data_IF_217658149187
#
_entry.id   IF_217658149187
#
_cell.length_a   1.000
_cell.length_b   1.000
_cell.length_c   1.000
_cell.angle_alpha   90.00
_cell.angle_beta   90.00
_cell.angle_gamma   90.00
#
_symmetry.space_group_name_H-M   'P 1'
#
loop_
_entity.id
_entity.type
_entity.pdbx_description
1 polymer ?
#
# COMPACT_ATOMS: atom_id res chain seq x y z
N UNK A 1 2.21 -5.54 9.57
CA UNK A 1 1.08 -4.33 8.46
C UNK A 1 -0.23 -5.08 8.43
N UNK A 2 -1.29 -4.40 8.90
CA UNK A 2 -2.51 -5.30 8.75
C UNK A 2 -2.92 -5.40 7.34
N UNK A 3 -3.20 -6.02 6.87
CA UNK A 3 -3.56 -6.27 5.31
C UNK A 3 -5.00 -6.60 5.53
N UNK A 4 -5.89 -6.42 4.05
CA UNK A 4 -7.07 -6.70 4.07
C UNK A 4 -8.17 -5.35 4.30
N UNK A 5 -9.06 -5.96 5.00
CA UNK A 5 -10.48 -4.64 4.60
C UNK A 5 -9.63 -3.12 6.09
N UNK A 6 -9.22 -3.81 6.96
CA UNK A 6 -8.42 -2.68 7.57
C UNK A 6 -7.27 -1.85 6.96
N UNK A 7 -6.99 -2.44 5.65
CA UNK A 7 -5.81 -1.58 4.95
C UNK A 7 -6.82 -0.62 4.05
N UNK A 8 -7.74 -1.23 3.86
CA UNK A 8 -8.64 -0.31 3.14
C UNK A 8 -9.42 0.84 3.83
N UNK A 9 -9.43 0.90 4.44
CA UNK A 9 -10.13 2.06 6.10
C UNK A 9 -8.63 2.83 6.06
N UNK A 10 -7.64 3.01 5.83
CA UNK A 10 -6.54 3.34 6.72
C UNK A 10 -6.29 4.19 5.31
N UNK A 11 -6.08 3.64 4.26
CA UNK A 11 -5.97 4.15 2.71
C UNK A 11 -6.78 5.11 2.64
N UNK A 12 -8.53 4.57 2.58
CA UNK A 12 -9.20 5.86 2.65
C UNK A 12 -9.29 7.25 3.26
N UNK A 13 -9.14 6.52 4.60
CA UNK A 13 -8.62 8.27 5.78
C UNK A 13 -7.48 8.87 5.33
N UNK A 14 -6.33 8.01 4.81
CA UNK A 14 -5.40 9.05 4.20
C UNK A 14 -5.69 9.84 3.22
N UNK A 15 -6.60 9.35 2.17
CA UNK A 15 -7.06 10.21 0.95
C UNK A 15 -7.96 11.38 1.28
N UNK A 16 -9.26 10.99 2.34
CA UNK A 16 -10.35 11.59 1.96
C UNK A 16 -10.15 12.54 3.51
N UNK A 17 -9.35 12.23 4.49
CA UNK A 17 -9.20 12.85 5.70
C UNK A 17 -10.67 12.13 6.44
N UNK A 18 -10.17 12.50 8.05
CA UNK A 18 -11.44 11.77 8.84
C UNK A 18 -12.94 12.58 8.47
N UNK A 19 -13.07 13.77 7.93
CA UNK A 19 -13.74 14.57 7.70
C UNK A 19 -14.59 14.18 6.48
N UNK A 20 -14.26 13.29 5.71
CA UNK A 20 -15.07 13.14 4.49
C UNK A 20 -16.46 12.45 4.28
N UNK A 21 -17.12 12.71 5.38
CA UNK A 21 -18.56 12.95 5.45
C UNK A 21 -18.77 14.28 5.09
N UNK A 22 -18.65 15.06 5.14
CA UNK A 22 -18.44 16.45 5.20
C UNK A 22 -18.73 17.03 3.82
N UNK A 23 -18.00 16.37 3.35
CA UNK A 23 -17.61 16.44 1.72
C UNK A 23 -18.89 15.77 0.69
N UNK A 24 -19.44 15.05 1.15
CA UNK A 24 -20.61 14.51 0.69
C UNK A 24 -20.23 13.19 0.34
N UNK A 25 -21.58 11.87 0.14
CA UNK A 25 -21.00 10.64 0.63
C UNK A 25 -20.57 9.97 -0.83
N UNK A 26 -18.96 9.36 -0.90
CA UNK A 26 -18.75 8.96 -1.90
C UNK A 26 -19.16 7.19 -1.93
N UNK A 27 -19.22 6.85 -3.20
CA UNK A 27 -19.53 5.22 -3.48
C UNK A 27 -18.07 4.70 -3.59
N UNK A 28 -17.97 3.95 -3.01
CA UNK A 28 -16.56 3.13 -3.38
C UNK A 28 -16.82 1.14 -3.71
N UNK A 29 -16.07 1.13 -4.48
CA UNK A 29 -16.67 -0.36 -5.78
C UNK A 29 -15.55 -1.07 -4.52
N UNK A 30 -15.86 -2.36 -4.24
CA UNK A 30 -14.65 -3.23 -3.72
C UNK A 30 -14.60 -4.75 -4.20
N UNK A 31 -13.54 -5.29 -4.69
CA UNK A 31 -13.54 -6.82 -5.03
C UNK A 31 -13.69 -7.40 -3.49
N UNK A 32 -14.10 -8.56 -4.17
CA UNK A 32 -14.78 -9.85 -3.09
C UNK A 32 -13.52 -10.13 -1.97
N UNK A 33 -12.05 -9.92 -2.28
CA UNK A 33 -11.45 -10.17 -1.22
C UNK A 33 -11.76 -9.49 -0.08
N UNK A 34 -11.61 -7.99 0.25
CA UNK A 34 -11.88 -7.32 0.79
C UNK A 34 -13.11 -6.92 1.14
N UNK A 35 -14.18 -7.54 0.69
CA UNK A 35 -15.74 -7.11 1.20
C UNK A 35 -16.11 -8.05 2.32
N UNK A 36 -16.87 -7.54 3.65
CA UNK A 36 -17.20 -8.11 4.75
C UNK A 36 -18.11 -7.19 5.31
N UNK A 37 -19.30 -7.23 6.09
CA UNK A 37 -20.40 -7.00 6.86
C UNK A 37 -19.23 -5.56 7.69
N UNK A 38 -18.11 -6.20 8.54
CA UNK A 38 -17.86 -5.63 9.53
C UNK A 38 -17.25 -4.13 8.81
N UNK A 39 -16.36 -4.24 7.57
CA UNK A 39 -15.82 -3.28 6.54
C UNK A 39 -16.75 -2.35 5.93
N UNK A 40 -18.37 -3.05 5.32
CA UNK A 40 -19.08 -1.93 5.18
C UNK A 40 -19.73 -1.09 6.00
N UNK A 41 -20.17 -1.71 7.18
CA UNK A 41 -20.64 -0.98 8.34
C UNK A 41 -19.58 0.21 8.91
N UNK A 42 -18.40 -0.13 8.75
CA UNK A 42 -17.05 0.72 8.97
C UNK A 42 -17.01 1.86 8.19
N UNK A 43 -17.42 1.60 6.59
CA UNK A 43 -17.16 2.64 5.54
C UNK A 43 -18.58 3.21 5.92
N UNK A 44 -19.63 3.04 5.79
CA UNK A 44 -20.71 3.93 6.70
C UNK A 44 -20.77 4.81 7.25
N UNK A 45 -20.18 4.55 8.31
CA UNK A 45 -19.70 5.16 9.84
C UNK A 45 -18.95 6.59 9.23
N UNK A 46 -17.90 5.91 8.55
CA UNK A 46 -16.78 7.00 7.56
C UNK A 46 -17.53 7.88 6.42
N UNK A 47 -18.61 8.40 6.03
CA UNK A 47 -19.30 8.42 5.09
C UNK A 47 -19.20 8.42 3.87
N UNK A 48 -18.90 6.86 3.80
CA UNK A 48 -18.87 6.14 2.14
C UNK A 48 -19.65 5.08 2.36
N UNK A 49 -20.03 4.92 1.07
CA UNK A 49 -20.80 4.19 0.56
C UNK A 49 -20.24 2.62 -0.05
N UNK A 50 -20.57 1.68 -0.03
CA UNK A 50 -19.73 0.60 -0.13
C UNK A 50 -20.14 -0.20 -1.26
N UNK A 51 -19.80 -0.89 -2.18
CA UNK A 51 -20.62 -2.33 -3.00
C UNK A 51 -19.88 -2.93 -3.58
N UNK A 52 -19.71 -4.47 -3.25
CA UNK A 52 -18.68 -5.34 -3.68
C UNK A 52 -19.37 -6.87 -3.69
N UNK A 53 -18.42 -7.81 -4.33
CA UNK A 53 -19.26 -9.27 -4.05
C UNK A 53 -18.68 -9.69 -2.85
N UNK A 54 -19.64 -10.67 -2.47
CA UNK A 54 -19.29 -11.15 -1.46
C UNK A 54 -19.43 -12.58 -1.24
N UNK A 55 -18.11 -13.57 -0.25
CA UNK A 55 -17.98 -14.88 -0.08
C UNK A 55 -19.10 -15.24 0.98
N UNK A 56 -19.72 -16.69 0.58
CA UNK A 56 -21.12 -16.64 1.75
C UNK A 56 -20.71 -17.14 3.22
N UNK A 57 -19.43 -17.39 3.24
CA UNK A 57 -18.84 -17.16 4.65
C UNK A 57 -18.23 -16.37 5.27
N UNK A 58 -18.60 -15.38 4.91
CA UNK A 58 -18.47 -13.74 5.73
C UNK A 58 -19.16 -13.93 7.04
N UNK A 59 -18.88 -13.90 8.07
CA UNK A 59 -19.46 -13.28 9.05
C UNK A 59 -20.97 -12.26 9.51
N UNK A 60 -21.64 -12.60 9.58
CA UNK A 60 -22.34 -11.19 9.45
C UNK A 60 -23.19 -11.36 7.99
N UNK A 61 -23.17 -12.04 6.76
CA UNK A 61 -23.75 -11.90 5.68
C UNK A 61 -25.22 -12.81 5.91
N UNK A 62 -25.97 -12.13 4.83
CA UNK A 62 -27.83 -12.60 5.53
C UNK A 62 -27.66 -13.94 4.97
N UNK A 63 -27.83 -15.39 5.52
CA UNK A 63 -27.96 -16.20 4.95
C UNK A 63 -29.13 -17.06 4.22
N UNK A 64 -30.57 -15.53 4.08
CA UNK A 64 -31.36 -15.88 3.73
C UNK A 64 -31.41 -15.52 2.05
N UNK A 65 -30.87 -15.13 1.51
CA UNK A 65 -30.19 -14.54 0.12
C UNK A 65 -29.57 -15.34 -0.49
N UNK A 66 -28.62 -16.43 0.16
CA UNK A 66 -28.20 -17.87 -0.21
C UNK A 66 -28.92 -18.80 -1.34
N UNK A 67 -28.70 -18.40 -2.42
CA UNK A 67 -29.31 -19.49 -3.43
C UNK A 67 -28.56 -20.81 -3.10
N UNK A 68 -29.24 -21.92 -3.26
CA UNK A 68 -28.80 -23.39 -2.84
C UNK A 68 -28.10 -23.57 -4.15
N UNK A 69 -28.65 -24.04 -5.17
CA UNK A 69 -28.29 -24.04 -6.64
C UNK A 69 -27.06 -23.10 -6.99
N UNK A 70 -26.16 -24.16 -7.43
CA UNK A 70 -24.75 -23.30 -8.31
C UNK A 70 -24.87 -22.71 -9.05
N UNK A 71 -26.08 -23.47 -10.43
CA UNK A 71 -26.26 -22.50 -11.37
C UNK A 71 -28.03 -22.21 -11.64
N UNK A 72 -28.59 -20.66 -12.37
CA UNK A 72 -29.46 -21.18 -13.20
C UNK A 72 -30.70 -21.74 -13.47
N UNK A 73 -31.75 -22.59 -13.06
CA UNK A 73 -32.60 -23.21 -13.26
C UNK A 73 -33.20 -22.47 -14.13
N UNK A 74 -33.81 -23.41 -15.25
CA UNK A 74 -34.25 -22.79 -16.54
C UNK A 74 -35.94 -22.68 -15.99
N UNK A 75 -36.26 -22.73 -14.79
CA UNK A 75 -37.92 -21.86 -13.98
C UNK A 75 -37.31 -20.38 -13.82
N UNK A 76 -36.15 -20.20 -13.21
CA UNK A 76 -35.84 -18.60 -13.12
C UNK A 76 -35.44 -17.45 -14.17
N UNK A 77 -35.80 -16.60 -14.75
CA UNK A 77 -35.67 -15.87 -15.27
C UNK A 77 -34.22 -15.29 -14.96
N UNK A 78 -33.59 -15.29 -16.46
CA UNK A 78 -31.94 -14.60 -15.96
C UNK A 78 -32.09 -12.86 -15.35
N UNK A 79 -31.28 -12.36 -14.35
CA UNK A 79 -32.06 -10.92 -13.91
C UNK A 79 -32.44 -11.37 -12.90
N UNK A 80 -33.47 -12.18 -12.49
CA UNK A 80 -34.25 -12.48 -10.96
C UNK A 80 -33.47 -12.25 -9.79
N UNK A 81 -33.97 -11.37 -8.80
CA UNK A 81 -32.48 -11.19 -7.60
C UNK A 81 -33.67 -11.17 -6.26
N UNK A 82 -32.53 -11.04 -5.48
CA UNK A 82 -33.39 -11.44 -3.66
C UNK A 82 -32.62 -10.41 -3.05
N UNK A 83 -33.07 -9.78 -2.17
CA UNK A 83 -33.10 -8.82 -1.39
C UNK A 83 -32.84 -9.02 0.43
N UNK A 84 -32.23 -8.36 0.59
CA UNK A 84 -32.12 -8.53 2.40
C UNK A 84 -32.29 -7.63 2.86
N UNK A 85 -32.39 -6.59 3.50
CA UNK A 85 -31.82 -5.42 3.91
C UNK A 85 -32.00 -5.60 5.70
N UNK A 86 -30.27 -5.29 6.55
CA UNK A 86 -30.46 -5.60 7.77
C UNK A 86 -31.33 -4.99 8.57
N UNK A 87 -31.80 -5.47 9.79
CA UNK A 87 -32.36 -4.81 10.41
C UNK A 87 -32.02 -4.24 11.68
N UNK A 88 -30.04 -3.89 11.89
CA UNK A 88 -29.70 -3.56 12.60
C UNK A 88 -29.13 -1.90 11.91
N UNK A 89 -28.86 -2.42 10.24
CA UNK A 89 -28.16 -1.58 9.31
C UNK A 89 -28.71 -1.59 8.41
N UNK A 90 -30.07 0.11 8.38
CA UNK A 90 -30.56 -0.17 7.02
C UNK A 90 -30.48 0.20 6.16
N UNK A 91 -29.24 0.98 6.15
CA UNK A 91 -28.57 1.36 4.64
C UNK A 91 -27.50 0.08 4.14
N UNK A 92 -27.67 -1.18 5.08
CA UNK A 92 -26.61 -2.14 4.41
C UNK A 92 -28.01 -3.11 3.99
N UNK A 93 -27.47 -3.55 2.57
CA UNK A 93 -28.31 -4.58 1.51
C UNK A 93 -27.70 -5.83 0.93
N UNK A 94 -28.50 -6.46 1.31
CA UNK A 94 -27.54 -8.36 0.83
C UNK A 94 -28.45 -8.48 -0.38
N UNK A 95 -27.56 -8.17 -1.81
CA UNK A 95 -28.71 -9.10 -2.88
C UNK A 95 -28.06 -9.97 -3.31
N UNK A 96 -28.82 -10.95 -4.08
CA UNK A 96 -28.32 -12.10 -4.50
C UNK A 96 -29.25 -12.09 -6.05
N UNK A 97 -28.45 -12.24 -6.97
CA UNK A 97 -28.53 -11.66 -9.21
C UNK A 97 -28.61 -12.76 -9.30
N UNK A 98 -29.19 -13.24 -10.24
CA UNK A 98 -29.23 -14.70 -11.14
C UNK A 98 -28.88 -14.09 -12.43
N UNK A 99 -27.19 -14.40 -12.62
CA UNK A 99 -27.10 -14.55 -13.88
C UNK A 99 -26.96 -15.83 -14.66
N UNK A 100 -25.94 -16.52 -15.28
CA UNK A 100 -25.80 -17.89 -15.41
C UNK A 100 -25.61 -18.73 -13.82
N UNK A 101 -24.85 -18.05 -12.77
CA UNK A 101 -24.78 -18.40 -11.60
C UNK A 101 -25.16 -16.92 -10.41
N UNK A 102 -25.45 -17.80 -9.62
CA UNK A 102 -25.63 -16.82 -8.63
C UNK A 102 -24.57 -15.79 -8.60
N UNK A 103 -24.85 -14.59 -8.42
CA UNK A 103 -23.70 -13.54 -8.04
C UNK A 103 -24.47 -12.94 -6.63
N UNK A 104 -23.78 -12.52 -5.35
CA UNK A 104 -24.15 -12.21 -4.38
C UNK A 104 -23.09 -10.95 -4.07
N UNK A 105 -24.16 -9.99 -3.65
CA UNK A 105 -23.36 -8.36 -3.62
C UNK A 105 -23.91 -8.21 -1.58
N UNK A 106 -22.94 -7.52 -1.49
CA UNK A 106 -23.39 -6.37 -0.04
C UNK A 106 -22.68 -5.10 -0.10
N UNK A 107 -23.49 -4.13 -0.27
CA UNK A 107 -23.86 -2.70 -0.23
C UNK A 107 -24.56 -1.95 0.73
N UNK A 108 -23.94 -0.98 0.88
CA UNK A 108 -24.17 0.32 2.21
C UNK A 108 -24.37 1.36 1.49
N UNK A 109 -25.59 1.40 1.64
CA UNK A 109 -26.37 2.75 0.13
C UNK A 109 -26.60 2.41 -1.10
N UNK A 110 -26.85 2.87 -2.23
CA UNK A 110 -27.00 2.96 -3.26
C UNK A 110 -28.71 2.69 -3.78
N UNK A 111 -28.93 2.40 -4.98
CA UNK A 111 -30.38 2.46 -5.14
C UNK A 111 -31.14 0.85 -5.38
N UNK A 112 -31.81 0.20 -4.82
CA UNK A 112 -32.12 -0.85 -5.18
C UNK A 112 -33.48 -1.09 -6.18
N UNK A 113 -33.78 0.21 -7.09
CA UNK A 113 -34.64 0.64 -7.87
C UNK A 113 -34.40 -0.52 -9.17
N UNK A 114 -35.34 -1.12 -9.78
CA UNK A 114 -35.11 -1.90 -11.03
C UNK A 114 -34.10 -0.85 -12.16
N UNK A 115 -33.26 -1.48 -12.83
CA UNK A 115 -32.91 -1.40 -13.59
C UNK A 115 -31.92 -2.84 -15.07
N UNK A 116 -31.33 -2.20 -15.55
CA UNK A 116 -30.77 -3.34 -16.89
C UNK A 116 -29.70 -2.75 -17.37
N UNK A 117 -28.77 -4.20 -17.36
CA UNK A 117 -27.56 -3.93 -17.46
C UNK A 117 -27.73 -4.78 -19.23
N UNK A 118 -26.96 -5.04 -20.15
CA UNK A 118 -26.30 -5.30 -21.28
C UNK A 118 -26.24 -6.45 -21.07
N UNK A 119 -25.72 -7.74 -21.37
CA UNK A 119 -25.49 -9.34 -21.34
C UNK A 119 -25.16 -9.80 -22.57
N UNK A 120 -24.04 -10.96 -22.75
CA UNK A 120 -24.21 -10.90 -24.24
C UNK A 120 -24.58 -12.71 -23.71
N UNK A 121 -25.62 -13.13 -24.71
CA UNK A 121 -26.24 -14.67 -24.84
C UNK A 121 -25.61 -14.95 -26.34
N UNK A 122 -24.88 -15.37 -25.98
CA UNK A 122 -24.22 -16.45 -27.05
C UNK A 122 -23.58 -14.74 -27.97
N UNK A 123 -24.45 -14.80 -29.58
CA UNK A 123 -24.01 -13.31 -30.39
C UNK A 123 -24.61 -12.30 -29.77
N UNK A 124 -25.62 -12.90 -29.21
CA UNK A 124 -26.87 -11.45 -29.40
C UNK A 124 -26.39 -10.77 -27.83
N UNK A 125 -26.80 -9.11 -27.31
CA UNK A 125 -26.70 -8.51 -26.52
C UNK A 125 -28.17 -8.12 -25.74
N UNK A 126 -28.68 -9.30 -24.58
CA UNK A 126 -29.75 -8.86 -24.21
C UNK A 126 -29.82 -8.18 -23.20
N UNK A 127 -30.73 -7.27 -23.07
CA UNK A 127 -30.85 -6.69 -21.52
C UNK A 127 -31.58 -7.79 -20.27
N UNK A 128 -31.03 -7.59 -19.29
CA UNK A 128 -31.20 -8.59 -18.23
C UNK A 128 -31.58 -7.41 -17.25
N UNK A 129 -32.50 -7.35 -16.37
CA UNK A 129 -32.90 -6.80 -15.27
C UNK A 129 -32.25 -6.80 -13.90
N UNK A 130 -31.96 -5.80 -13.36
CA UNK A 130 -30.60 -6.14 -12.49
C UNK A 130 -31.25 -4.57 -11.45
N UNK A 131 -30.99 -4.89 -10.15
CA UNK A 131 -30.91 -3.70 -9.58
C UNK A 131 -29.75 -2.75 -9.52
N UNK A 132 -30.26 -1.15 -9.46
CA UNK A 132 -29.42 -0.33 -9.65
C UNK A 132 -28.09 -0.40 -9.38
N UNK A 133 -27.92 -0.58 -8.22
CA UNK A 133 -26.46 -1.20 -7.80
C UNK A 133 -25.70 -1.97 -8.15
N UNK A 134 -26.26 -2.96 -8.18
CA UNK A 134 -25.38 -4.15 -9.15
C UNK A 134 -24.57 -3.48 -10.83
N UNK A 135 -25.70 -2.70 -11.17
CA UNK A 135 -24.94 -1.79 -12.75
C UNK A 135 -24.14 -1.12 -11.82
N UNK A 136 -23.84 -0.06 -11.08
CA UNK A 136 -23.05 0.66 -10.64
C UNK A 136 -21.67 0.11 -9.97
N UNK A 137 -21.98 -1.41 -9.59
CA UNK A 137 -21.04 -2.52 -9.64
C UNK A 137 -20.41 -2.40 -10.52
N UNK A 138 -21.24 -2.93 -11.77
CA UNK A 138 -20.28 -3.20 -13.24
C UNK A 138 -19.35 -2.20 -14.25
N UNK A 139 -20.14 -0.92 -13.92
CA UNK A 139 -19.54 0.48 -14.13
C UNK A 139 -18.23 0.87 -13.79
N UNK A 140 -18.08 0.36 -12.54
CA UNK A 140 -16.68 1.04 -11.75
C UNK A 140 -16.09 -0.15 -11.03
N UNK A 141 -16.06 -1.24 -11.25
CA UNK A 141 -15.49 -2.33 -10.68
C UNK A 141 -14.20 -2.52 -11.53
N UNK A 142 -13.91 -2.19 -12.49
CA UNK A 142 -13.10 -2.18 -13.78
C UNK A 142 -11.76 -0.95 -13.62
N UNK A 143 -12.05 -0.17 -12.74
CA UNK A 143 -11.54 1.36 -12.74
C UNK A 143 -9.88 0.68 -12.47
N UNK A 144 -9.62 0.07 -11.58
CA UNK A 144 -8.12 -0.70 -10.94
C UNK A 144 -7.64 -1.69 -12.26
N UNK A 145 -8.56 -2.56 -12.51
CA UNK A 145 -7.79 -3.07 -13.51
C UNK A 145 -7.51 -2.22 -15.12
N UNK A 146 -8.24 -1.58 -15.04
CA UNK A 146 -7.57 -0.52 -16.69
C UNK A 146 -6.46 -0.16 -15.99
N UNK A 147 -6.56 0.38 -14.91
CA UNK A 147 -5.16 1.55 -14.41
C UNK A 147 -4.12 0.52 -14.68
N UNK A 148 -4.36 -0.82 -14.32
CA UNK A 148 -3.32 -1.86 -14.20
C UNK A 148 -2.42 -2.44 -15.27
N UNK A 149 -3.71 -2.38 -16.09
CA UNK A 149 -3.47 -2.64 -18.25
C UNK A 149 -2.93 -1.62 -18.53
N UNK A 150 -3.25 -0.45 -18.26
CA UNK A 150 -2.42 0.38 -18.74
C UNK A 150 -0.83 0.72 -18.89
N UNK A 151 -0.66 0.44 -17.39
CA UNK A 151 0.54 -0.04 -16.85
C UNK A 151 1.00 -0.87 -17.27
N UNK A 152 0.76 -2.03 -16.84
CA UNK A 152 1.45 -3.74 -17.28
C UNK A 152 1.69 -4.51 -18.73
N UNK A 153 0.81 -3.40 -19.90
CA UNK A 153 0.76 -3.63 -21.12
C UNK A 153 2.10 -3.61 -21.68
N UNK A 154 2.08 -2.45 -23.13
CA UNK A 154 2.50 -2.88 -24.20
C UNK A 154 4.17 -1.26 -23.76
N UNK A 155 4.08 -1.02 -22.46
CA UNK A 155 5.26 0.15 -22.38
C UNK A 155 5.71 0.02 -20.85
N UNK A 156 5.80 -1.04 -19.94
CA UNK A 156 5.86 -1.19 -18.61
C UNK A 156 7.51 -1.15 -18.76
N UNK A 157 8.08 -0.10 -18.29
CA UNK A 157 9.28 -0.42 -17.66
C UNK A 157 9.75 -1.80 -16.67
N UNK A 158 8.75 -1.54 -15.90
CA UNK A 158 9.26 -2.63 -14.92
C UNK A 158 9.00 -3.97 -15.84
N UNK A 159 8.51 -4.06 -16.54
CA UNK A 159 8.11 -5.75 -17.20
C UNK A 159 9.36 -5.63 -18.68
N UNK A 160 9.73 -4.72 -19.12
CA UNK A 160 11.13 -4.44 -19.72
C UNK A 160 12.00 -4.68 -19.19
N UNK A 161 12.57 -4.29 -18.24
CA UNK A 161 13.74 -4.65 -17.78
C UNK A 161 13.94 -5.23 -16.07
N UNK A 162 14.47 -6.47 -16.31
CA UNK A 162 14.69 -7.18 -14.89
C UNK A 162 16.06 -7.14 -14.45
N UNK A 163 15.72 -6.58 -13.14
CA UNK A 163 17.16 -6.52 -12.22
C UNK A 163 17.11 -7.73 -11.38
N UNK A 164 18.52 -8.27 -10.69
CA UNK A 164 18.86 -9.17 -9.74
C UNK A 164 18.14 -8.56 -8.32
N UNK A 165 18.04 -7.18 -8.18
CA UNK A 165 17.45 -6.83 -6.77
C UNK A 165 16.20 -6.09 -7.06
N UNK A 166 15.27 -6.40 -6.54
CA UNK A 166 13.85 -6.71 -6.26
C UNK A 166 13.51 -4.90 -6.27
N UNK A 167 13.97 -4.04 -5.43
CA UNK A 167 13.59 -2.43 -5.03
C UNK A 167 14.07 -1.80 -6.37
N UNK A 168 14.63 -2.24 -7.34
CA UNK A 168 15.02 -1.46 -8.85
C UNK A 168 13.67 -1.33 -9.27
N UNK A 169 12.78 -3.13 -9.56
CA UNK A 169 12.19 -3.44 -10.41
C UNK A 169 10.99 -2.51 -9.78
N UNK A 170 10.97 -2.55 -8.47
CA UNK A 170 10.12 -1.56 -7.25
C UNK A 170 9.81 -0.18 -7.65
N UNK A 171 10.92 0.24 -7.85
CA UNK A 171 11.04 1.81 -8.69
C UNK A 171 10.42 2.13 -9.73
N UNK A 172 11.08 1.05 -10.78
CA UNK A 172 10.21 1.24 -12.00
C UNK A 172 8.86 1.21 -12.17
N UNK A 173 8.60 0.76 -11.21
CA UNK A 173 7.14 0.58 -11.05
C UNK A 173 6.26 2.04 -10.65
N UNK A 174 6.62 2.37 -9.64
CA UNK A 174 6.59 3.49 -8.92
C UNK A 174 6.34 5.01 -10.61
N UNK A 175 7.44 4.89 -11.31
CA UNK A 175 7.69 5.66 -12.65
C UNK A 175 6.37 4.83 -13.50
N UNK A 176 6.38 3.63 -13.83
CA UNK A 176 4.75 3.67 -14.46
C UNK A 176 3.83 3.80 -14.13
N UNK A 177 3.21 3.80 -12.83
CA UNK A 177 2.17 4.58 -12.08
C UNK A 177 2.47 6.67 -11.80
N UNK A 178 3.33 6.62 -12.24
CA UNK A 178 3.25 8.08 -12.57
C UNK A 178 3.20 7.98 -14.02
N UNK A 179 3.83 7.47 -15.08
CA UNK A 179 3.32 7.81 -16.32
C UNK A 179 2.15 7.66 -16.72
N UNK A 180 1.55 6.82 -15.89
CA UNK A 180 -0.12 6.74 -16.15
C UNK A 180 -1.05 7.45 -15.58
N UNK A 181 -0.59 7.58 -14.15
CA UNK A 181 -0.99 9.08 -13.78
C UNK A 181 -1.71 10.30 -14.59
N UNK A 182 -0.20 10.77 -15.01
CA UNK A 182 -0.24 11.59 -15.89
C UNK A 182 -0.79 12.06 -17.25
N UNK A 183 -1.15 10.74 -18.03
CA UNK A 183 -1.89 10.43 -18.85
C UNK A 183 -3.19 10.41 -18.67
N UNK A 184 -3.80 10.17 -17.78
CA UNK A 184 -5.22 10.10 -16.40
C UNK A 184 -5.76 11.65 -16.97
N UNK A 185 -4.79 12.06 -16.37
CA UNK A 185 -4.61 13.85 -16.36
C UNK A 185 -4.72 14.50 -17.51
N UNK A 186 -3.90 14.05 -18.73
CA UNK A 186 -3.61 14.54 -19.92
C UNK A 186 -4.88 14.51 -20.33
N UNK A 187 -5.95 13.05 -20.61
CA UNK A 187 -6.82 13.17 -21.41
C UNK A 187 -7.92 13.40 -20.20
N UNK A 188 -7.74 13.81 -18.89
CA UNK A 188 -9.05 14.69 -18.36
C UNK A 188 -8.95 16.28 -18.58
N UNK A 189 -7.90 16.72 -18.88
CA UNK A 189 -7.67 18.22 -19.30
C UNK A 189 -8.08 18.33 -20.88
N UNK A 190 -7.64 17.15 -21.42
CA UNK A 190 -8.46 17.80 -22.83
C UNK A 190 -10.00 17.42 -23.02
N UNK A 191 -10.22 16.48 -22.25
CA UNK A 191 -11.72 16.23 -21.93
C UNK A 191 -12.74 17.48 -21.79
N UNK A 192 -12.61 18.09 -20.75
CA UNK A 192 -12.85 19.50 -20.48
C UNK A 192 -12.64 21.01 -21.71
N UNK A 193 -11.39 20.62 -22.26
CA UNK A 193 -10.72 21.81 -22.98
C UNK A 193 -12.12 21.55 -24.73
N UNK A 194 -12.60 20.51 -24.89
CA UNK A 194 -13.30 19.92 -26.16
C UNK A 194 -12.07 19.32 -27.28
N UNK A 195 -11.03 19.19 -27.25
CA UNK A 195 -9.58 18.75 -27.99
C UNK A 195 -9.32 17.76 -27.37
N UNK A 196 -8.76 16.56 -28.94
CA UNK A 196 -8.74 15.57 -28.53
C UNK A 196 -7.42 15.06 -28.06
N UNK A 197 -7.36 14.19 -27.39
CA UNK A 197 -6.45 13.77 -26.26
C UNK A 197 -5.30 12.94 -27.22
N UNK A 198 -4.42 12.92 -27.38
CA UNK A 198 -3.15 12.34 -27.78
C UNK A 198 -3.54 10.66 -27.32
N UNK A 199 -2.88 9.48 -27.81
CA UNK A 199 -3.22 8.47 -27.84
C UNK A 199 -2.18 8.14 -27.08
N UNK A 200 -1.95 6.84 -26.10
CA UNK A 200 -1.22 6.91 -25.41
C UNK A 200 0.36 6.28 -26.09
N UNK A 201 0.85 5.76 -27.20
CA UNK A 201 1.58 5.92 -27.63
C UNK A 201 2.35 7.03 -28.07
N UNK A 202 1.61 7.99 -28.43
CA UNK A 202 1.91 9.64 -28.98
C UNK A 202 1.92 10.39 -27.60
N UNK A 203 1.43 9.85 -26.72
CA UNK A 203 1.92 10.62 -25.17
C UNK A 203 3.06 9.96 -24.96
N UNK A 204 3.29 8.74 -25.34
CA UNK A 204 4.98 8.00 -24.32
C UNK A 204 5.72 8.48 -25.10
N UNK A 205 5.94 8.78 -26.07
CA UNK A 205 6.54 9.27 -27.23
C UNK A 205 7.29 10.95 -27.00
N UNK A 206 5.88 11.64 -26.86
CA UNK A 206 6.37 13.35 -26.37
C UNK A 206 6.74 13.60 -25.36
N UNK A 207 6.50 12.73 -24.16
CA UNK A 207 7.08 12.19 -23.08
C UNK A 207 8.66 12.16 -22.88
N UNK A 208 8.67 11.33 -23.75
CA UNK A 208 10.09 10.64 -23.99
C UNK A 208 11.27 11.95 -24.59
N UNK A 209 10.77 11.89 -25.53
CA UNK A 209 11.46 13.61 -25.99
C UNK A 209 11.35 14.73 -25.16
N UNK A 210 10.85 14.96 -24.24
CA UNK A 210 10.90 16.36 -23.84
C UNK A 210 11.74 15.69 -22.73
N UNK A 211 11.32 14.51 -21.99
CA UNK A 211 12.81 14.15 -20.47
C UNK A 211 14.17 14.14 -21.31
N UNK A 212 14.66 13.76 -22.84
CA UNK A 212 15.68 13.57 -22.93
C UNK A 212 16.20 15.19 -23.94
N UNK A 213 14.75 16.36 -23.79
CA UNK A 213 15.77 17.39 -24.09
C UNK A 213 15.68 18.25 -22.88
N UNK A 214 15.53 17.98 -21.63
CA UNK A 214 15.65 18.69 -20.13
C UNK A 214 16.78 19.22 -20.05
N UNK A 215 17.11 20.49 -19.76
CA UNK A 215 18.21 21.24 -19.48
C UNK A 215 18.17 21.28 -17.63
N UNK A 216 19.64 21.69 -17.58
CA UNK A 216 19.82 21.97 -15.93
C UNK A 216 18.53 22.89 -15.39
N UNK A 217 18.00 24.04 -16.41
CA UNK A 217 17.45 25.22 -16.19
C UNK A 217 15.45 24.75 -16.05
N UNK A 218 15.56 23.79 -16.71
CA UNK A 218 13.94 23.00 -16.72
C UNK A 218 14.00 22.22 -14.99
N UNK A 219 15.00 21.90 -14.61
CA UNK A 219 15.13 21.05 -13.28
C UNK A 219 14.89 22.11 -11.90
N UNK A 220 13.46 22.35 -11.70
CA UNK A 220 12.90 23.51 -10.60
C UNK A 220 13.78 22.88 -9.27
N UNK A 221 14.56 24.10 -8.84
CA UNK A 221 15.44 23.81 -7.92
C UNK A 221 14.89 23.90 -6.50
N UNK A 222 13.71 23.90 -6.60
CA UNK A 222 12.56 23.92 -5.25
C UNK A 222 12.60 21.97 -5.05
N UNK A 223 13.03 21.31 -5.90
CA UNK A 223 12.53 19.99 -5.92
C UNK A 223 13.49 19.56 -4.61
N UNK A 224 13.12 19.00 -3.70
CA UNK A 224 13.96 18.11 -2.80
C UNK A 224 13.65 17.43 -2.53
N UNK A 225 14.06 16.46 -3.76
CA UNK A 225 13.45 14.84 -3.72
C UNK A 225 14.27 14.29 -2.79
N UNK A 226 14.04 13.88 -1.75
CA UNK A 226 14.67 13.22 -0.61
C UNK A 226 15.63 13.53 0.46
N UNK A 227 15.94 14.46 0.68
CA UNK A 227 15.82 15.72 1.82
C UNK A 227 15.20 15.55 2.56
N UNK A 228 14.76 14.49 3.13
CA UNK A 228 14.63 14.67 4.94
C UNK A 228 15.62 14.72 5.28
N UNK A 229 16.03 16.19 5.75
CA UNK A 229 16.61 15.83 6.81
C UNK A 229 16.91 14.96 7.95
N UNK A 230 17.94 13.61 8.14
CA UNK A 230 17.78 13.08 9.06
C UNK A 230 17.33 13.51 10.01
N UNK A 231 16.42 12.93 10.80
CA UNK A 231 16.04 13.55 12.26
C UNK A 231 16.76 14.09 13.26
N UNK A 232 17.01 15.27 13.29
CA UNK A 232 17.86 15.87 13.89
C UNK A 232 18.77 15.08 14.76
N UNK A 233 19.78 14.38 14.02
CA UNK A 233 21.16 13.65 15.09
C UNK A 233 21.06 14.74 16.35
N UNK A 234 20.17 14.21 17.59
CA UNK A 234 20.49 15.05 18.89
C UNK A 234 21.91 15.22 19.05
N UNK A 235 21.98 16.65 19.27
CA UNK A 235 23.59 17.42 18.84
C UNK A 235 24.33 17.01 20.14
N UNK A 236 25.43 16.12 19.97
CA UNK A 236 26.23 15.69 20.66
C UNK A 236 27.27 16.53 20.83
N UNK A 237 27.18 17.73 22.18
CA UNK A 237 28.13 17.87 22.95
C UNK A 237 28.69 17.25 22.84
N UNK A 238 30.40 17.12 23.14
CA UNK A 238 31.45 16.34 23.76
C UNK A 238 31.66 17.10 25.03
N UNK A 239 30.82 16.53 26.00
CA UNK A 239 31.98 16.93 27.05
C UNK A 239 33.47 16.64 27.41
N UNK A 240 34.18 18.04 27.73
CA UNK A 240 35.30 17.77 27.83
C UNK A 240 35.81 17.18 28.66
N UNK A 241 36.30 15.62 28.27
CA UNK A 241 36.90 14.51 28.92
C UNK A 241 37.75 15.40 29.59
N UNK A 242 37.39 15.12 31.32
CA UNK A 242 38.16 15.87 32.30
C UNK A 242 39.51 14.99 32.55
N UNK A 243 40.57 15.99 32.23
CA UNK A 243 41.67 15.88 32.62
C UNK A 243 41.80 14.73 33.38
N UNK A 244 42.65 13.72 32.77
CA UNK A 244 43.14 12.95 33.26
C UNK A 244 43.63 12.09 31.68
N UNK A 245 44.87 11.13 31.75
CA UNK A 245 46.16 10.91 31.01
C UNK A 245 45.15 9.86 30.22
N UNK A 246 45.52 10.33 28.75
CA UNK A 246 44.66 9.56 27.21
C UNK A 246 44.79 8.08 27.74
N UNK A 247 43.54 7.52 28.22
CA UNK A 247 43.21 6.59 27.55
C UNK A 247 43.87 5.89 26.35
N UNK A 248 45.29 4.64 26.87
CA UNK A 248 45.82 4.01 25.63
C UNK A 248 44.68 3.02 24.75
N UNK A 249 43.61 2.76 24.98
CA UNK A 249 42.38 1.94 24.33
C UNK A 249 41.97 2.72 23.19
N UNK A 250 42.07 2.13 21.64
CA UNK A 250 41.57 2.70 20.57
C UNK A 250 40.71 1.74 20.23
N UNK A 251 39.41 2.62 19.38
CA UNK A 251 38.35 1.77 19.06
C UNK A 251 38.88 1.02 17.53
N UNK A 252 38.99 0.04 17.63
CA UNK A 252 39.41 -0.96 15.90
C UNK A 252 38.34 -1.62 15.73
N UNK A 253 38.10 -1.20 14.20
CA UNK A 253 36.75 -2.36 13.86
C UNK A 253 37.25 -3.48 13.32
N UNK A 254 36.10 -4.51 13.28
CA UNK A 254 36.38 -5.58 12.53
C UNK A 254 36.61 -6.01 11.53
N UNK A 255 37.79 -6.34 10.81
CA UNK A 255 38.23 -7.22 9.24
C UNK A 255 37.53 -8.33 9.04
N UNK A 256 37.20 -9.30 9.84
CA UNK A 256 36.63 -10.17 9.26
C UNK A 256 35.10 -9.73 8.75
N UNK A 257 34.85 -10.46 7.14
CA UNK A 257 33.87 -10.28 6.46
C UNK A 257 33.05 -11.67 6.93
N UNK A 258 31.77 -11.75 6.31
CA UNK A 258 30.97 -12.98 6.18
C UNK A 258 30.01 -12.37 4.57
N UNK A 259 29.90 -13.72 3.67
CA UNK A 259 29.29 -14.05 2.89
C UNK A 259 30.12 -13.52 1.23
N UNK A 260 31.09 -14.01 0.98
CA UNK A 260 32.08 -13.33 0.24
C UNK A 260 30.91 -13.02 -1.58
N UNK A 261 29.78 -14.20 -1.87
CA UNK A 261 29.36 -14.38 -3.23
C UNK A 261 28.17 -13.43 -3.16
N UNK A 262 27.63 -12.96 -2.28
CA UNK A 262 25.92 -12.71 -1.96
C UNK A 262 26.25 -11.13 -1.31
N UNK A 263 26.90 -10.45 -0.53
CA UNK A 263 27.13 -9.41 0.47
C UNK A 263 28.01 -9.36 1.12
N UNK A 264 29.17 -8.36 1.06
CA UNK A 264 30.13 -8.54 1.78
C UNK A 264 29.66 -7.96 3.71
N UNK A 265 29.84 -7.95 4.59
CA UNK A 265 28.97 -8.05 5.53
C UNK A 265 30.32 -8.24 7.01
N UNK A 266 30.68 -7.03 6.95
CA UNK A 266 31.52 -7.46 8.67
C UNK A 266 30.90 -8.09 9.60
N UNK A 267 31.42 -9.48 9.91
CA UNK A 267 31.44 -9.75 11.31
C UNK A 267 31.06 -9.59 12.12
N UNK A 268 29.73 -9.55 13.04
CA UNK A 268 29.27 -8.17 14.04
C UNK A 268 29.12 -9.32 15.43
N UNK A 269 29.71 -8.73 16.70
CA UNK A 269 29.32 -9.49 18.02
C UNK A 269 28.70 -8.53 18.79
N UNK A 270 28.11 -9.20 19.91
CA UNK A 270 27.27 -8.62 20.83
C UNK A 270 28.21 -7.81 21.74
N UNK A 271 27.88 -6.24 21.69
CA UNK A 271 28.14 -5.30 23.11
C UNK A 271 28.46 -6.06 24.34
N UNK A 272 29.24 -5.78 24.66
CA UNK A 272 29.29 -6.26 26.52
C UNK A 272 28.20 -5.60 27.38
N UNK A 273 28.59 -4.35 27.45
CA UNK A 273 28.01 -3.38 27.94
C UNK A 273 26.23 -3.87 27.45
N UNK A 274 25.68 -4.23 26.60
CA UNK A 274 24.46 -4.41 26.30
C UNK A 274 24.27 -5.49 26.36
N UNK A 275 24.84 -6.75 26.52
CA UNK A 275 24.61 -7.77 26.99
C UNK A 275 24.67 -8.33 28.62
N UNK A 276 25.51 -7.10 29.29
CA UNK A 276 25.57 -7.07 30.91
C UNK A 276 24.00 -6.28 31.11
N UNK A 277 23.73 -5.44 30.77
CA UNK A 277 22.42 -4.58 31.18
C UNK A 277 21.24 -4.78 30.28
N UNK A 278 20.98 -5.78 30.14
CA UNK A 278 19.87 -6.87 29.66
C UNK A 278 18.84 -6.61 30.48
N UNK A 279 17.75 -6.03 29.99
CA UNK A 279 16.91 -6.61 30.87
C UNK A 279 15.51 -7.36 30.05
N UNK A 280 15.17 -8.01 30.90
CA UNK A 280 14.21 -9.05 30.15
C UNK A 280 14.90 -10.08 28.69
N UNK A 281 13.76 -10.35 27.94
CA UNK A 281 14.13 -11.47 26.67
C UNK A 281 14.82 -10.86 25.56
N UNK A 282 15.37 -9.67 25.35
CA UNK A 282 15.92 -8.44 24.63
C UNK A 282 17.29 -9.29 24.01
N UNK A 283 17.57 -8.91 23.22
CA UNK A 283 18.87 -9.56 22.41
C UNK A 283 19.61 -8.63 22.63
N UNK A 284 20.70 -8.87 23.27
CA UNK A 284 22.01 -7.81 23.19
C UNK A 284 22.34 -6.99 22.29
N UNK A 285 22.92 -5.86 21.95
CA UNK A 285 22.82 -5.01 20.65
C UNK A 285 24.88 -5.68 19.78
N UNK A 286 24.22 -5.93 18.52
CA UNK A 286 25.91 -6.35 18.05
C UNK A 286 26.60 -5.09 17.56
N UNK A 287 28.22 -4.71 17.28
CA UNK A 287 28.74 -4.04 16.83
C UNK A 287 29.92 -4.85 16.25
N UNK A 288 30.38 -3.89 15.43
CA UNK A 288 32.26 -4.23 14.34
C UNK A 288 33.03 -3.77 15.04
N UNK A 289 32.95 -3.11 15.96
CA UNK A 289 33.90 -2.35 16.88
C UNK A 289 34.29 -3.13 18.00
N UNK A 290 35.37 -2.68 18.96
CA UNK A 290 35.88 -3.57 19.21
C UNK A 290 37.76 -3.02 20.09
N UNK A 291 37.49 -3.05 21.44
CA UNK A 291 39.10 -2.76 22.17
C UNK A 291 40.00 -3.79 21.78
N UNK A 292 41.08 -4.13 21.51
CA UNK A 292 41.76 -5.12 21.64
C UNK A 292 42.66 -4.84 22.74
N UNK A 293 42.87 -4.38 23.63
CA UNK A 293 43.51 -3.49 24.76
C UNK A 293 43.42 -3.75 25.96
N UNK A 294 41.73 -4.28 26.28
CA UNK A 294 40.90 -4.19 27.32
C UNK A 294 40.67 -4.82 28.19
N UNK A 295 40.97 -6.09 27.78
CA UNK A 295 41.25 -7.13 28.73
C UNK A 295 42.60 -8.33 28.05
N UNK A 296 42.88 -9.07 29.04
CA UNK A 296 44.02 -10.10 28.55
C UNK A 296 43.18 -11.17 28.30
N UNK A 297 42.11 -11.45 28.04
CA UNK A 297 41.35 -12.75 27.53
C UNK A 297 40.22 -12.82 26.16
N UNK A 298 40.91 -11.15 26.07
CA UNK A 298 40.22 -11.38 24.54
C UNK A 298 39.92 -9.90 24.11
N UNK A 299 39.45 -9.34 22.48
CA UNK A 299 38.78 -8.11 22.33
C UNK A 299 37.50 -7.94 22.94
N UNK A 300 36.90 -6.70 23.26
CA UNK A 300 35.83 -6.60 24.23
C UNK A 300 35.48 -5.51 22.67
N UNK A 301 33.83 -6.23 22.44
CA UNK A 301 33.19 -5.55 21.96
C UNK A 301 31.88 -3.94 22.29
N UNK A 302 31.86 -3.13 21.55
CA UNK A 302 31.51 -1.66 22.26
C UNK A 302 30.50 -1.18 21.28
N UNK A 303 29.48 -0.56 21.68
CA UNK A 303 28.55 0.37 20.55
C UNK A 303 28.98 1.04 20.40
N UNK A 304 29.53 1.88 19.41
CA UNK A 304 30.05 3.09 19.16
C UNK A 304 28.92 4.18 18.89
N UNK A 305 27.38 3.74 18.94
CA UNK A 305 26.37 4.53 18.35
C UNK A 305 25.48 4.75 20.45
N UNK A 306 24.91 5.89 20.53
CA UNK A 306 24.72 6.56 21.49
C UNK A 306 23.34 5.64 22.01
N UNK A 307 23.53 4.93 22.56
CA UNK A 307 22.11 3.72 23.09
C UNK A 307 21.55 4.20 24.51
N UNK A 308 22.48 4.67 25.17
CA UNK A 308 22.32 4.85 27.06
C UNK A 308 22.17 6.32 27.04
N UNK A 309 21.06 6.86 27.94
CA UNK A 309 21.42 7.90 28.72
C UNK A 309 22.05 7.94 30.13
N UNK A 310 23.17 8.61 30.80
CA UNK A 310 23.66 8.74 31.74
C UNK A 310 23.92 9.88 32.07
N UNK A 311 23.23 10.26 33.61
CA UNK A 311 22.49 11.67 33.66
C UNK A 311 21.99 12.52 33.15
N UNK A 312 21.66 12.50 32.05
CA UNK A 312 20.40 12.84 31.20
C UNK A 312 21.83 13.04 29.68
N UNK A 313 22.72 12.81 29.40
CA UNK A 313 23.34 12.60 28.62
C UNK A 313 23.61 11.53 27.62
N UNK A 314 23.47 11.72 26.52
CA UNK A 314 23.14 10.41 25.45
C UNK A 314 24.70 10.15 24.98
N UNK A 315 25.00 8.36 25.95
CA UNK A 315 26.32 8.04 25.95
C UNK A 315 26.32 6.81 24.96
N UNK A 316 27.59 6.82 24.02
CA UNK A 316 28.13 5.50 23.74
C UNK A 316 27.76 3.97 24.76
N UNK A 317 28.38 2.99 24.05
CA UNK A 317 28.68 1.93 25.17
C UNK A 317 30.14 2.07 25.16
N UNK A 318 31.22 3.02 24.67
CA UNK A 318 31.95 3.04 24.50
C UNK A 318 32.70 3.92 25.74
N UNK A 319 31.74 5.11 25.94
CA UNK A 319 32.37 6.01 26.67
C UNK A 319 31.31 5.66 28.27
N UNK A 320 30.87 4.43 27.98
CA UNK A 320 30.53 3.76 30.07
C UNK A 320 32.20 2.90 30.43
#
# INVERSE_FOLDING_TARGET
>A
MKSGPAAVVRNLLEVFGPEARKQGMRLVVVDRFYTSVALAIQLLLMGIYSVGTIMTNRLGYCKQVIEKKKTRPASIPRGSFKIARSKLVPNTTAISWWDSRPVRFLCTGGSTAIDRVGRQDGAEQVEVPCPRVVKDYHAFMGGVDVHDQLRLQRYSLQRALRFKKYYKSLVLGLIDLAIVNGYIVHKAYHKNKESRPLTHVKYMIKLHLQLCQLQATDMYEGNTFGTQQPPATPNYEPIPVGVGPPSTHIARQVDQWRNEDTQAKRRQRACKVCSALRSGEQRASTTTYFCGNCNDLGPIFLCMRARRQVRGVAMTCWDI
#
